data_IF_663545035589
#
_entry.id   IF_663545035589
#
_cell.length_a   1.000
_cell.length_b   1.000
_cell.length_c   1.000
_cell.angle_alpha   90.00
_cell.angle_beta   90.00
_cell.angle_gamma   90.00
#
_symmetry.space_group_name_H-M   'P 1'
#
loop_
_entity.id
_entity.type
_entity.pdbx_description
1 polymer ?
#
# COMPACT_ATOMS: atom_id res chain seq x y z
N UNK A 1 30.67 2.85 28.70
CA UNK A 1 31.99 1.31 28.12
C UNK A 1 32.29 1.19 26.95
N UNK A 2 33.51 0.47 27.02
CA UNK A 2 34.15 0.20 25.90
C UNK A 2 32.97 -1.01 24.95
N UNK A 3 32.89 -2.04 25.73
CA UNK A 3 32.36 -3.11 25.19
C UNK A 3 30.72 -2.74 24.77
N UNK A 4 30.15 -2.13 25.50
CA UNK A 4 28.61 -1.71 25.48
C UNK A 4 28.45 -1.19 23.99
N UNK A 5 29.28 -0.01 23.96
CA UNK A 5 29.75 0.97 22.47
C UNK A 5 29.66 0.15 21.02
N UNK A 6 30.18 -1.27 21.63
CA UNK A 6 30.52 -2.34 20.61
C UNK A 6 29.92 -3.27 20.13
N UNK A 7 28.31 -3.21 20.83
CA UNK A 7 27.78 -4.10 20.99
C UNK A 7 26.31 -4.34 19.93
N UNK A 8 26.72 -2.78 19.06
CA UNK A 8 25.87 -2.88 18.11
C UNK A 8 26.14 -3.09 16.75
N UNK A 9 27.66 -3.28 16.59
CA UNK A 9 28.45 -3.61 15.91
C UNK A 9 27.58 -5.11 14.86
N UNK A 10 27.79 -5.50 13.49
CA UNK A 10 26.89 -6.49 12.80
C UNK A 10 27.93 -7.44 13.33
N UNK A 11 27.16 -8.65 13.18
CA UNK A 11 27.90 -10.18 13.67
C UNK A 11 28.32 -10.89 12.03
N UNK A 12 29.11 -11.38 11.89
CA UNK A 12 29.61 -12.28 11.03
C UNK A 12 30.85 -11.52 9.78
N UNK A 13 31.31 -12.36 9.32
CA UNK A 13 32.94 -11.51 8.58
C UNK A 13 32.07 -11.04 7.25
N UNK A 14 33.35 -9.57 7.75
CA UNK A 14 33.51 -8.84 6.73
C UNK A 14 33.82 -9.22 5.48
N UNK A 15 32.93 -8.56 4.25
CA UNK A 15 33.86 -8.68 3.14
C UNK A 15 35.34 -8.49 2.57
N UNK A 16 36.24 -9.33 2.30
CA UNK A 16 37.47 -9.06 1.74
C UNK A 16 37.81 -9.48 0.64
N UNK A 17 38.39 -8.44 -0.11
CA UNK A 17 38.77 -8.91 -1.63
C UNK A 17 40.45 -9.72 -1.42
N UNK A 18 40.03 -10.24 -2.26
CA UNK A 18 41.20 -11.67 -2.14
C UNK A 18 41.47 -12.12 -3.83
N UNK A 19 42.42 -11.91 -4.37
CA UNK A 19 43.26 -12.11 -5.79
C UNK A 19 42.06 -11.50 -6.72
N UNK A 20 41.95 -10.02 -6.14
CA UNK A 20 41.14 -9.55 -7.13
C UNK A 20 39.50 -9.59 -7.51
N UNK A 21 39.23 -10.58 -6.31
CA UNK A 21 37.41 -11.03 -6.51
C UNK A 21 36.80 -10.60 -4.80
N UNK A 22 35.95 -10.41 -5.02
CA UNK A 22 35.17 -9.96 -3.48
C UNK A 22 35.09 -11.09 -3.16
N UNK A 23 35.34 -11.73 -1.88
CA UNK A 23 35.37 -12.87 -0.98
C UNK A 23 34.87 -12.45 0.36
N UNK A 24 33.61 -13.12 0.85
CA UNK A 24 32.89 -14.46 0.12
C UNK A 24 32.08 -14.02 -1.03
N UNK A 25 31.56 -14.60 -1.99
CA UNK A 25 30.58 -13.63 -3.17
C UNK A 25 29.43 -13.25 -2.59
N UNK A 26 28.91 -13.93 -1.91
CA UNK A 26 27.59 -12.95 -0.86
C UNK A 26 28.03 -11.72 -0.52
N UNK A 27 26.86 -10.64 -0.29
CA UNK A 27 26.97 -9.67 0.43
C UNK A 27 27.22 -9.74 1.96
N UNK A 28 28.00 -9.47 2.89
CA UNK A 28 28.59 -9.06 4.03
C UNK A 28 28.53 -7.80 4.39
N UNK A 29 27.98 -7.66 6.18
CA UNK A 29 28.13 -6.72 6.67
C UNK A 29 29.28 -5.81 6.71
N UNK A 30 28.86 -4.54 6.41
CA UNK A 30 30.28 -3.28 6.13
C UNK A 30 30.71 -2.70 7.79
N UNK A 31 31.71 -2.22 8.14
CA UNK A 31 32.29 -1.80 8.87
C UNK A 31 33.28 -2.24 9.91
N UNK A 32 32.95 -2.29 10.79
CA UNK A 32 34.25 -2.25 11.88
C UNK A 32 33.77 -3.94 12.22
N UNK A 33 35.02 -4.87 12.41
CA UNK A 33 34.41 -6.47 13.38
C UNK A 33 34.04 -6.16 14.39
N UNK A 34 33.39 -7.36 15.28
CA UNK A 34 32.45 -6.96 16.50
C UNK A 34 34.57 -7.51 17.42
N UNK A 35 34.35 -7.21 18.88
CA UNK A 35 35.46 -7.55 19.78
C UNK A 35 34.97 -9.62 19.89
N UNK A 36 36.02 -10.07 20.43
CA UNK A 36 35.84 -11.20 20.10
C UNK A 36 34.79 -11.94 21.51
N UNK A 37 34.81 -11.39 22.55
CA UNK A 37 34.01 -11.80 23.43
C UNK A 37 32.26 -11.76 22.67
N UNK A 38 32.15 -10.88 21.88
CA UNK A 38 30.60 -10.01 21.25
C UNK A 38 30.27 -11.65 20.37
N UNK A 39 31.57 -11.96 19.53
CA UNK A 39 31.63 -13.24 18.68
C UNK A 39 31.19 -14.00 19.04
N UNK A 40 32.18 -14.41 20.40
CA UNK A 40 31.70 -16.02 20.98
C UNK A 40 30.40 -15.93 21.79
N UNK A 41 29.74 -14.81 22.18
CA UNK A 41 28.20 -15.15 22.65
C UNK A 41 27.45 -14.82 22.00
N UNK A 42 27.74 -14.44 20.90
CA UNK A 42 26.96 -14.52 19.64
C UNK A 42 27.07 -15.46 18.75
N UNK A 43 28.03 -16.06 18.35
CA UNK A 43 27.87 -17.98 17.94
C UNK A 43 27.55 -18.68 19.01
N UNK A 44 27.54 -18.47 20.49
CA UNK A 44 27.31 -20.01 21.73
C UNK A 44 25.89 -19.70 21.56
N UNK A 45 25.18 -18.55 22.00
CA UNK A 45 23.63 -18.56 21.94
C UNK A 45 23.21 -18.28 20.60
N UNK A 46 23.55 -18.66 19.79
CA UNK A 46 23.23 -18.99 17.99
C UNK A 46 21.84 -20.27 18.13
N UNK A 47 20.53 -20.03 18.10
CA UNK A 47 20.33 -18.51 17.41
C UNK A 47 19.26 -17.96 17.90
N UNK A 48 18.64 -17.63 19.07
CA UNK A 48 18.29 -17.51 19.87
C UNK A 48 18.38 -15.38 19.55
N UNK A 49 19.41 -14.85 19.95
CA UNK A 49 19.67 -13.40 19.71
C UNK A 49 19.31 -12.70 18.26
N UNK A 50 19.11 -13.69 17.33
CA UNK A 50 18.80 -13.69 15.95
C UNK A 50 17.47 -13.68 15.40
N UNK A 51 16.83 -14.42 16.59
CA UNK A 51 15.35 -14.75 16.09
C UNK A 51 14.50 -13.54 16.54
N UNK A 52 15.21 -12.84 17.82
CA UNK A 52 14.51 -11.74 17.68
C UNK A 52 14.28 -10.79 16.67
N UNK A 53 15.66 -10.96 16.85
CA UNK A 53 15.67 -9.49 15.88
C UNK A 53 15.04 -9.82 14.13
N UNK A 54 15.30 -11.20 13.65
CA UNK A 54 14.25 -11.42 12.55
C UNK A 54 12.40 -11.49 12.33
N UNK A 55 12.04 -11.93 13.60
CA UNK A 55 10.65 -11.21 14.08
C UNK A 55 10.76 -9.99 14.06
N UNK A 56 10.85 -9.53 15.15
CA UNK A 56 10.94 -7.56 14.65
C UNK A 56 11.24 -6.98 13.41
N UNK A 57 12.41 -7.35 12.63
CA UNK A 57 12.38 -7.53 11.11
C UNK A 57 10.54 -7.94 10.36
N UNK A 58 10.32 -9.04 10.56
CA UNK A 58 8.61 -9.76 10.17
C UNK A 58 8.04 -9.11 10.73
N UNK A 59 7.47 -8.73 12.26
CA UNK A 59 6.53 -7.81 12.44
C UNK A 59 6.77 -6.43 12.21
N UNK A 60 8.15 -5.65 11.80
CA UNK A 60 7.86 -3.98 11.07
C UNK A 60 7.64 -3.93 9.45
N UNK A 61 7.80 -5.28 8.79
CA UNK A 61 7.21 -4.95 7.58
C UNK A 61 5.79 -5.34 7.67
N UNK A 62 5.63 -6.64 8.71
CA UNK A 62 4.19 -6.81 8.36
C UNK A 62 2.97 -5.56 9.15
N UNK A 63 3.70 -4.92 10.06
CA UNK A 63 2.92 -3.68 10.33
C UNK A 63 3.08 -2.80 9.24
N UNK A 64 3.99 -2.50 8.96
CA UNK A 64 4.03 -1.21 7.44
C UNK A 64 2.74 -1.80 6.33
N UNK A 65 3.20 -2.88 6.04
CA UNK A 65 2.11 -3.44 5.62
C UNK A 65 0.59 -3.23 5.57
N UNK A 66 -0.01 -3.37 6.71
CA UNK A 66 -0.90 -3.44 7.81
C UNK A 66 -1.54 -1.97 7.66
N UNK A 67 -0.48 -0.56 7.71
CA UNK A 67 -0.84 0.44 8.13
C UNK A 67 -0.81 1.26 6.86
N UNK A 68 -0.54 0.88 5.86
CA UNK A 68 -0.53 0.96 4.36
C UNK A 68 -2.31 0.71 3.77
N UNK A 69 -2.40 -0.82 4.00
CA UNK A 69 -3.78 -0.84 4.12
C UNK A 69 -4.44 -0.22 4.66
N UNK A 70 -4.57 0.54 5.70
CA UNK A 70 -5.69 1.15 6.24
C UNK A 70 -5.62 2.46 5.87
N UNK A 71 -4.27 2.89 5.14
CA UNK A 71 -4.01 4.47 4.61
C UNK A 71 -5.00 4.60 3.38
N UNK A 72 -5.12 3.13 2.84
CA UNK A 72 -5.16 2.78 1.26
C UNK A 72 -7.25 2.28 1.98
N UNK A 73 -7.24 1.77 2.56
CA UNK A 73 -9.16 1.42 2.85
C UNK A 73 -9.16 2.93 3.56
N UNK A 74 -9.06 3.93 4.06
CA UNK A 74 -9.55 5.20 3.88
C UNK A 74 -9.31 6.55 3.56
N UNK A 75 -8.76 5.80 2.26
CA UNK A 75 -8.77 6.92 0.78
C UNK A 75 -9.76 6.73 0.34
N UNK A 76 -9.96 8.27 0.19
CA UNK A 76 -10.89 8.42 -1.15
C UNK A 76 -10.69 9.06 -2.25
N UNK A 77 -10.61 8.02 -3.43
CA UNK A 77 -10.38 7.88 -4.56
C UNK A 77 -11.55 8.75 -5.53
N UNK A 78 -10.78 9.10 -6.32
CA UNK A 78 -11.19 10.00 -7.42
C UNK A 78 -13.10 9.35 -7.77
N UNK A 79 -13.20 8.39 -7.87
CA UNK A 79 -14.55 7.90 -8.07
C UNK A 79 -15.63 7.93 -6.64
N UNK A 80 -15.25 7.77 -5.74
CA UNK A 80 -15.61 8.69 -4.62
C UNK A 80 -16.54 10.08 -4.54
N UNK A 81 -16.20 11.25 -5.96
CA UNK A 81 -16.54 12.11 -6.16
C UNK A 81 -17.47 11.97 -7.42
N UNK A 82 -18.44 12.54 -7.68
CA UNK A 82 -18.82 13.29 -8.87
C UNK A 82 -18.36 13.36 -10.27
N UNK A 83 -18.51 12.71 -10.94
CA UNK A 83 -17.80 12.77 -12.47
C UNK A 83 -18.12 14.55 -12.76
N UNK A 84 -19.01 15.16 -12.79
CA UNK A 84 -19.51 16.30 -13.08
C UNK A 84 -18.98 17.26 -12.51
N UNK A 85 -19.01 16.95 -11.15
CA UNK A 85 -19.13 17.75 -9.78
C UNK A 85 -17.94 17.61 -8.90
N UNK A 86 -16.84 18.03 -9.11
CA UNK A 86 -15.77 17.38 -7.83
C UNK A 86 -15.91 18.20 -6.82
N UNK A 87 -16.57 19.13 -6.46
CA UNK A 87 -16.98 19.46 -5.48
C UNK A 87 -17.89 18.99 -4.46
N UNK A 88 -18.44 17.80 -4.96
CA UNK A 88 -19.34 16.87 -4.08
C UNK A 88 -19.15 15.34 -4.20
N UNK A 89 -19.56 14.73 -3.06
CA UNK A 89 -19.04 13.36 -2.98
C UNK A 89 -20.70 12.37 -3.51
N UNK A 90 -20.35 11.48 -4.22
CA UNK A 90 -20.78 10.62 -4.68
C UNK A 90 -21.87 9.71 -3.29
N UNK A 91 -22.72 8.61 -3.84
CA UNK A 91 -23.51 8.24 -2.98
C UNK A 91 -22.43 7.08 -2.20
N UNK A 92 -21.49 6.69 -3.24
CA UNK A 92 -20.25 5.80 -2.67
C UNK A 92 -19.37 6.42 -1.89
N UNK A 93 -18.86 7.94 -2.24
CA UNK A 93 -18.10 8.38 -1.27
C UNK A 93 -18.47 8.64 -0.12
N UNK A 94 -20.20 8.84 0.21
CA UNK A 94 -21.21 9.71 1.23
C UNK A 94 -20.98 7.98 1.82
N UNK A 95 -21.00 7.19 1.23
CA UNK A 95 -20.91 5.51 2.28
C UNK A 95 -19.77 5.38 2.65
N UNK A 96 -18.99 5.53 1.78
CA UNK A 96 -17.52 5.09 2.34
C UNK A 96 -16.64 6.05 3.36
N UNK A 97 -16.79 7.54 3.93
CA UNK A 97 -16.61 7.99 4.31
C UNK A 97 -17.44 7.98 6.09
N UNK A 98 -18.41 8.09 6.14
CA UNK A 98 -19.72 6.91 7.31
C UNK A 98 -18.73 6.24 7.65
N UNK A 99 -18.28 4.91 6.82
CA UNK A 99 -17.81 3.77 7.19
C UNK A 99 -16.33 4.06 8.11
N UNK A 100 -15.67 5.27 7.69
CA UNK A 100 -14.22 5.52 7.76
C UNK A 100 -14.74 6.38 9.48
N UNK A 101 -15.57 7.06 9.30
CA UNK A 101 -15.93 7.92 10.71
C UNK A 101 -16.33 7.31 11.83
N UNK A 102 -17.13 5.93 11.71
CA UNK A 102 -17.86 5.45 12.53
C UNK A 102 -17.10 3.80 12.70
N UNK A 103 -17.08 3.46 11.34
CA UNK A 103 -16.39 1.61 12.11
C UNK A 103 -14.81 1.19 11.29
N UNK A 104 -13.93 2.52 11.41
CA UNK A 104 -12.52 2.55 11.38
C UNK A 104 -11.99 2.87 12.67
N UNK A 105 -11.06 2.33 12.95
CA UNK A 105 -10.55 2.02 14.45
C UNK A 105 -9.80 3.51 14.89
N UNK A 106 -10.38 3.96 15.95
CA UNK A 106 -9.55 5.64 16.37
C UNK A 106 -8.10 5.58 15.84
N UNK A 107 -7.24 4.57 16.24
CA UNK A 107 -5.42 4.54 16.19
C UNK A 107 -5.58 4.99 13.93
N UNK A 108 -6.38 4.27 13.36
CA UNK A 108 -6.05 4.19 11.77
C UNK A 108 -7.59 5.28 11.70
N UNK A 109 -8.10 6.16 12.27
CA UNK A 109 -9.62 6.64 11.65
C UNK A 109 -8.69 8.47 11.55
N UNK A 110 -8.06 8.30 10.06
CA UNK A 110 -7.93 9.55 9.15
C UNK A 110 -8.20 9.29 7.66
N UNK A 111 -8.74 10.09 7.21
CA UNK A 111 -9.60 10.36 5.82
C UNK A 111 -8.39 11.29 4.89
N UNK A 112 -7.82 9.88 4.06
CA UNK A 112 -7.40 10.72 2.94
C UNK A 112 -8.03 10.89 1.94
N UNK A 113 -8.03 11.85 0.95
CA UNK A 113 -8.13 12.26 -0.10
C UNK A 113 -7.32 12.45 -1.45
N UNK A 114 -7.45 11.66 -2.44
CA UNK A 114 -6.46 11.29 -3.50
C UNK A 114 -6.41 13.02 -4.04
N UNK A 115 -4.85 13.44 -4.16
CA UNK A 115 -4.55 14.31 -4.99
C UNK A 115 -5.21 14.73 -6.67
N UNK A 116 -5.75 15.77 -6.89
CA UNK A 116 -6.46 15.49 -8.28
C UNK A 116 -5.16 16.27 -9.09
N UNK A 117 -5.60 15.89 -10.32
CA UNK A 117 -5.13 16.01 -11.65
C UNK A 117 -3.83 17.73 -11.57
N UNK A 118 -4.54 18.68 -10.55
CA UNK A 118 -4.27 19.92 -10.06
C UNK A 118 -4.24 20.13 -9.07
N UNK A 119 -4.16 21.44 -8.16
CA UNK A 119 -3.94 21.94 -6.81
C UNK A 119 -5.50 22.18 -6.47
N UNK A 120 -6.11 23.02 -7.02
CA UNK A 120 -7.43 23.49 -7.26
C UNK A 120 -8.12 22.26 -7.05
N UNK A 121 -8.50 21.25 -8.07
CA UNK A 121 -9.11 20.01 -7.51
C UNK A 121 -9.10 19.15 -6.40
N UNK A 122 -7.68 19.37 -5.85
CA UNK A 122 -7.37 18.60 -4.56
C UNK A 122 -7.71 20.03 -3.33
N UNK A 123 -8.04 20.77 -3.77
CA UNK A 123 -8.42 22.16 -2.49
C UNK A 123 -9.86 21.68 -2.34
N UNK A 124 -10.53 21.75 -3.26
CA UNK A 124 -12.24 21.48 -4.02
C UNK A 124 -12.37 20.20 -2.85
N UNK A 125 -11.60 18.99 -3.70
CA UNK A 125 -12.02 17.57 -2.93
C UNK A 125 -11.79 17.66 -1.29
N UNK A 126 -11.13 18.46 -0.77
CA UNK A 126 -10.36 18.30 0.88
C UNK A 126 -11.37 18.90 1.43
N UNK A 127 -11.94 20.27 0.42
CA UNK A 127 -13.45 20.82 1.10
C UNK A 127 -14.42 20.33 1.40
N UNK A 128 -14.73 19.39 0.48
CA UNK A 128 -16.12 18.65 0.23
C UNK A 128 -16.25 17.84 1.20
N UNK A 129 -15.11 16.92 1.01
CA UNK A 129 -15.04 15.62 2.60
C UNK A 129 -14.60 16.46 4.17
N UNK A 130 -14.28 17.80 4.09
CA UNK A 130 -14.38 18.33 5.50
C UNK A 130 -15.57 18.68 5.42
N UNK A 131 -16.45 19.68 4.65
CA UNK A 131 -17.93 19.86 4.66
C UNK A 131 -18.56 19.06 5.48
N UNK A 132 -18.86 17.54 4.32
CA UNK A 132 -19.39 16.48 4.50
C UNK A 132 -19.06 15.23 5.96
N UNK A 133 -17.80 15.89 6.14
CA UNK A 133 -17.69 15.01 7.82
C UNK A 133 -18.15 15.89 8.72
N UNK A 134 -18.13 17.14 8.54
CA UNK A 134 -18.74 17.81 9.45
C UNK A 134 -20.04 17.48 9.74
N UNK A 135 -20.56 17.85 8.74
CA UNK A 135 -22.40 17.44 8.45
C UNK A 135 -22.66 15.94 9.05
N UNK A 136 -21.83 15.13 9.33
CA UNK A 136 -22.47 13.54 10.19
C UNK A 136 -21.63 13.54 11.18
N UNK A 137 -20.39 14.32 11.95
CA UNK A 137 -20.27 13.75 13.01
C UNK A 137 -20.10 15.09 13.95
N UNK A 138 -20.20 16.41 13.31
CA UNK A 138 -19.98 17.38 14.07
C UNK A 138 -18.64 18.17 14.31
N UNK A 139 -18.26 19.10 13.55
CA UNK A 139 -17.36 19.99 13.13
C UNK A 139 -16.19 19.56 14.61
N UNK A 140 -16.80 19.46 15.84
CA UNK A 140 -15.49 19.06 17.17
C UNK A 140 -14.95 17.66 16.75
N UNK A 141 -15.66 17.10 16.19
CA UNK A 141 -14.94 15.24 15.87
C UNK A 141 -14.87 14.71 14.85
N UNK A 142 -14.71 15.89 13.92
CA UNK A 142 -14.07 15.62 12.67
C UNK A 142 -12.39 15.03 12.40
N UNK A 143 -11.98 13.82 12.12
CA UNK A 143 -10.87 13.17 12.17
C UNK A 143 -10.04 13.78 11.07
N UNK A 144 -8.91 14.06 11.39
CA UNK A 144 -8.44 14.45 10.31
C UNK A 144 -7.97 14.17 8.96
N UNK A 145 -8.21 15.33 8.03
CA UNK A 145 -8.24 14.96 6.49
C UNK A 145 -7.02 15.37 5.67
N UNK A 146 -6.21 14.79 5.11
CA UNK A 146 -4.84 14.64 4.57
C UNK A 146 -4.66 14.30 3.05
N UNK A 147 -4.51 15.38 2.30
CA UNK A 147 -4.08 15.15 0.79
C UNK A 147 -3.11 13.49 0.56
N UNK A 148 -3.52 12.82 0.11
CA UNK A 148 -2.26 11.76 -0.69
C UNK A 148 -2.18 11.54 -2.05
N UNK A 149 -1.01 11.35 -2.52
CA UNK A 149 -0.70 11.23 -4.12
C UNK A 149 -0.56 10.07 -3.76
N UNK A 150 -1.78 9.06 -4.49
CA UNK A 150 -1.74 7.68 -4.79
C UNK A 150 -2.50 7.52 -6.21
N UNK A 151 -2.82 6.32 -6.37
CA UNK A 151 -3.87 5.72 -7.48
C UNK A 151 -4.66 4.68 -7.01
N UNK A 152 -5.89 4.95 -7.07
CA UNK A 152 -6.64 3.34 -6.93
C UNK A 152 -5.80 2.07 -7.19
N UNK A 153 -5.78 0.89 -6.20
CA UNK A 153 -4.77 0.00 -6.45
C UNK A 153 -6.30 -1.36 -7.08
N UNK A 154 -6.69 -0.55 -8.64
CA UNK A 154 -7.79 -1.18 -9.42
C UNK A 154 -8.45 -0.65 -10.12
N UNK A 155 -9.38 -0.87 -10.81
CA UNK A 155 -10.24 -0.06 -11.48
C UNK A 155 -11.89 -0.11 -10.64
N UNK A 156 -12.41 0.48 -10.71
CA UNK A 156 -13.97 0.90 -10.08
C UNK A 156 -15.07 -0.01 -10.51
N UNK A 157 -15.67 -1.08 -10.14
CA UNK A 157 -16.77 -2.15 -10.42
C UNK A 157 -17.40 -1.28 -11.43
N UNK A 158 -17.76 -0.04 -11.25
CA UNK A 158 -18.77 0.86 -12.03
C UNK A 158 -18.00 0.65 -13.57
N UNK A 159 -16.40 1.11 -13.32
CA UNK A 159 -16.29 1.05 -14.61
C UNK A 159 -15.85 0.06 -15.68
N UNK A 160 -15.54 -1.43 -15.11
CA UNK A 160 -15.75 -2.20 -15.49
C UNK A 160 -16.96 -3.44 -15.74
N UNK A 161 -18.15 -2.82 -15.41
CA UNK A 161 -19.13 -3.27 -15.68
C UNK A 161 -19.57 -2.54 -17.06
N UNK A 162 -19.30 -1.01 -16.97
CA UNK A 162 -19.82 -0.11 -18.15
C UNK A 162 -18.83 -0.91 -19.55
N UNK A 163 -17.46 -1.26 -19.35
CA UNK A 163 -16.53 -1.39 -19.94
C UNK A 163 -17.17 -3.12 -20.60
N UNK A 164 -17.51 -3.96 -19.57
CA UNK A 164 -17.84 -5.23 -20.32
C UNK A 164 -19.20 -5.30 -20.88
N UNK A 165 -20.32 -4.82 -20.35
CA UNK A 165 -21.40 -4.08 -21.44
C UNK A 165 -21.01 -3.62 -22.77
N UNK A 166 -20.23 -2.91 -22.72
CA UNK A 166 -19.92 -2.55 -24.02
C UNK A 166 -19.43 -3.19 -24.90
N UNK A 167 -18.77 -3.85 -24.42
CA UNK A 167 -18.41 -5.36 -25.11
C UNK A 167 -18.56 -5.92 -25.20
N UNK A 168 -20.11 -6.41 -24.88
CA UNK A 168 -21.15 -7.33 -25.15
C UNK A 168 -21.68 -6.81 -25.88
N UNK A 169 -22.05 -5.66 -26.38
CA UNK A 169 -23.08 -5.05 -26.89
C UNK A 169 -22.75 -4.46 -28.81
N UNK A 170 -21.32 -4.83 -28.60
CA UNK A 170 -20.48 -4.56 -29.98
C UNK A 170 -20.09 -6.11 -30.20
N UNK A 171 -20.05 -7.46 -29.77
CA UNK A 171 -20.02 -8.60 -30.35
C UNK A 171 -20.86 -8.81 -31.08
N UNK A 172 -19.98 -9.09 -32.24
CA UNK A 172 -20.48 -9.70 -33.60
C UNK A 172 -21.24 -10.69 -33.32
N UNK A 173 -22.68 -11.40 -33.29
CA UNK A 173 -22.98 -12.69 -33.45
C UNK A 173 -22.28 -13.86 -33.90
N UNK A 174 -22.03 -14.76 -33.45
CA UNK A 174 -20.89 -15.92 -33.68
C UNK A 174 -21.92 -16.18 -34.81
N UNK A 175 -20.90 -16.89 -35.91
CA UNK A 175 -21.02 -17.20 -37.47
C UNK A 175 -20.69 -18.32 -37.38
N UNK A 176 -21.05 -19.75 -37.70
CA UNK A 176 -20.31 -20.67 -37.74
C UNK A 176 -20.22 -20.95 -39.90
N UNK A 177 -19.02 -21.00 -40.13
CA UNK A 177 -19.17 -21.22 -41.79
C UNK A 177 -19.57 -22.56 -41.81
N UNK A 178 -20.74 -22.60 -42.32
CA UNK A 178 -21.50 -24.36 -42.60
C UNK A 178 -21.31 -24.48 -44.41
N UNK A 179 -19.94 -25.18 -44.64
CA UNK A 179 -19.69 -25.49 -46.26
C UNK A 179 -20.48 -26.91 -45.85
N UNK A 180 -21.63 -27.09 -47.01
CA UNK A 180 -22.42 -28.29 -47.43
C UNK A 180 -21.60 -29.11 -48.41
N UNK A 181 -21.16 -30.30 -48.08
CA UNK A 181 -20.65 -31.43 -49.07
C UNK A 181 -21.20 -31.02 -50.63
N UNK A 182 -20.48 -31.13 -51.57
CA UNK A 182 -21.18 -31.45 -52.64
C UNK A 182 -21.65 -32.44 -53.20
N UNK A 183 -23.05 -32.39 -53.81
CA UNK A 183 -23.90 -33.63 -54.10
C UNK A 183 -23.65 -33.79 -55.71
N UNK A 184 -22.63 -34.89 -56.20
CA UNK A 184 -22.42 -35.02 -57.14
C UNK A 184 -23.72 -35.61 -57.49
N UNK A 185 -24.51 -35.47 -59.25
CA UNK A 185 -25.64 -36.22 -59.60
C UNK A 185 -25.13 -37.02 -60.11
#
# INVERSE_FOLDING_TARGET
YWYEQRAGLPVGARQKEKHGVMWPPYCRPVGEDQPFVHRYHAAHYWPHPYNCWDQESVYTHIQAHVDNGWISQTTLYEYHFDEESPSELNHAGVTHLRWILENAPEHHRVCWVQTGPNRHISDVRMNAVQVAAAEMVGPENVPPIMLRVDSPAGRPAQHIDTQYRSFLSTMPKPRIQYQALPTTN
#
